data_IF_793787913106
#
_entry.id   IF_793787913106
#
_cell.length_a   1.000
_cell.length_b   1.000
_cell.length_c   1.000
_cell.angle_alpha   90.00
_cell.angle_beta   90.00
_cell.angle_gamma   90.00
#
_symmetry.space_group_name_H-M   'P 1'
#
loop_
_entity.id
_entity.type
_entity.pdbx_description
1 polymer ?
#
# COMPACT_ATOMS: atom_id res chain seq x y z
N UNK A 1 -4.75 18.11 -4.32
CA UNK A 1 -4.12 18.36 -3.03
C UNK A 1 -2.75 18.24 -3.20
N UNK A 2 -1.94 17.62 -2.23
CA UNK A 2 -0.64 16.76 -2.73
C UNK A 2 -0.40 15.31 -3.53
N UNK A 3 0.17 15.07 -3.92
CA UNK A 3 0.07 13.20 -4.53
C UNK A 3 0.71 12.59 -3.12
N UNK A 4 0.03 11.12 -3.21
CA UNK A 4 0.01 10.70 -1.93
C UNK A 4 0.22 9.22 -2.59
N UNK A 5 1.09 8.52 -2.23
CA UNK A 5 1.54 7.12 -1.99
C UNK A 5 1.05 6.58 -0.54
N UNK A 6 -0.40 5.49 -0.51
CA UNK A 6 -1.01 4.74 0.40
C UNK A 6 0.12 3.17 0.10
N UNK A 7 0.58 2.60 1.75
CA UNK A 7 0.99 1.51 1.62
C UNK A 7 0.23 0.79 2.54
N UNK A 8 -0.56 -0.35 2.15
CA UNK A 8 -0.94 -1.41 2.78
C UNK A 8 -0.15 -2.24 3.09
N UNK A 9 0.16 -2.29 4.83
CA UNK A 9 0.68 -3.54 5.39
C UNK A 9 0.12 -4.12 6.56
N UNK A 10 -1.07 -4.31 6.52
CA UNK A 10 -2.27 -4.72 6.96
C UNK A 10 -2.40 -6.59 5.88
N UNK A 11 -2.02 -7.79 7.01
CA UNK A 11 -2.16 -8.52 6.03
C UNK A 11 -3.78 -8.96 5.58
N UNK A 12 -4.95 -8.43 6.33
CA UNK A 12 -6.19 -8.08 6.25
C UNK A 12 -6.09 -7.30 5.00
N UNK A 13 -5.18 -6.96 4.07
CA UNK A 13 -4.92 -5.90 3.28
C UNK A 13 -6.33 -5.09 3.10
N UNK A 14 -7.14 -4.53 3.79
CA UNK A 14 -8.78 -3.87 4.16
C UNK A 14 -8.44 -2.33 3.70
N UNK A 15 -7.30 -1.70 3.24
CA UNK A 15 -7.44 -0.76 2.46
C UNK A 15 -7.09 -0.84 1.16
N UNK A 16 -6.59 -2.17 0.66
CA UNK A 16 -6.49 -2.28 -0.44
C UNK A 16 -7.79 -2.67 -1.58
N UNK A 17 -8.90 -3.48 -0.15
CA UNK A 17 -10.07 -3.97 -1.11
C UNK A 17 -11.12 -2.63 -0.92
N UNK A 18 -10.69 -1.48 -0.30
CA UNK A 18 -11.78 -0.11 0.01
C UNK A 18 -11.79 0.20 -1.45
N UNK A 19 -10.56 0.08 -2.06
CA UNK A 19 -9.80 1.08 -2.95
C UNK A 19 -10.40 0.47 -4.48
N UNK A 20 -10.95 -0.91 -4.25
CA UNK A 20 -11.20 -1.61 -5.33
C UNK A 20 -10.32 -2.83 -6.04
N UNK A 21 -9.04 -2.65 -5.14
CA UNK A 21 -8.08 -3.75 -5.79
C UNK A 21 -8.13 -5.49 -4.98
N UNK A 22 -7.95 -6.08 -5.93
CA UNK A 22 -7.75 -7.59 -5.53
C UNK A 22 -6.60 -7.76 -4.69
N UNK A 23 -6.95 -9.14 -3.57
CA UNK A 23 -5.73 -9.17 -3.05
C UNK A 23 -4.98 -10.52 -2.99
N UNK A 24 -4.04 -10.14 -4.75
CA UNK A 24 -3.24 -10.71 -5.56
C UNK A 24 -1.88 -10.85 -4.99
N UNK A 25 -1.48 -12.44 -4.96
CA UNK A 25 -0.36 -13.10 -4.62
C UNK A 25 0.89 -12.09 -5.68
N UNK A 26 2.18 -11.44 -4.72
CA UNK A 26 3.49 -11.15 -4.79
C UNK A 26 3.16 -9.29 -5.39
N UNK A 27 1.99 -9.02 -5.05
CA UNK A 27 1.88 -7.48 -5.41
C UNK A 27 2.24 -6.66 -4.08
N UNK A 28 2.17 -7.34 -2.83
CA UNK A 28 2.51 -6.93 -1.22
C UNK A 28 4.04 -6.26 -1.58
N UNK A 29 3.95 -5.19 -0.44
CA UNK A 29 5.48 -5.17 -0.26
C UNK A 29 6.24 -5.82 0.46
N UNK A 30 5.57 -7.24 0.46
CA UNK A 30 6.52 -8.22 1.26
C UNK A 30 7.98 -8.54 1.11
N UNK A 31 8.09 -9.03 -0.72
CA UNK A 31 9.59 -9.50 -0.90
C UNK A 31 10.37 -8.22 -1.10
N UNK A 32 9.58 -6.75 -1.32
CA UNK A 32 10.51 -5.51 -0.80
C UNK A 32 11.28 -5.10 0.88
N UNK A 33 9.95 -5.57 1.63
CA UNK A 33 11.19 -5.29 3.33
C UNK A 33 12.15 -6.96 3.58
N UNK A 34 12.05 -8.08 2.59
CA UNK A 34 13.12 -8.90 2.66
C UNK A 34 14.10 -8.50 1.93
N UNK A 35 13.92 -7.42 0.88
CA UNK A 35 14.92 -6.51 -0.10
C UNK A 35 15.70 -7.68 -1.27
N UNK A 36 14.25 -8.53 -1.45
CA UNK A 36 14.53 -9.20 -2.36
C UNK A 36 14.45 -8.70 -3.96
N UNK A 37 13.59 -7.44 -3.91
CA UNK A 37 12.87 -6.40 -4.73
C UNK A 37 12.79 -4.88 -4.70
N UNK A 38 12.51 -4.37 -5.14
CA UNK A 38 12.13 -2.82 -5.16
C UNK A 38 10.66 -2.49 -4.98
N UNK A 39 10.20 -2.03 -3.91
CA UNK A 39 9.08 -1.61 -3.40
C UNK A 39 8.50 -0.30 -4.94
N UNK A 40 9.48 0.46 -5.48
CA UNK A 40 8.72 1.13 -6.67
C UNK A 40 7.93 -0.30 -7.48
N UNK A 41 8.56 -0.77 -7.53
CA UNK A 41 8.16 -1.47 -8.88
C UNK A 41 6.42 -2.55 -8.07
N UNK A 42 6.08 -2.27 -6.99
CA UNK A 42 4.61 -2.41 -6.44
C UNK A 42 3.79 -1.35 -6.45
N UNK A 43 4.32 -0.30 -6.97
CA UNK A 43 3.26 0.70 -7.32
C UNK A 43 2.52 1.07 -8.17
N UNK A 44 0.89 0.77 -7.57
CA UNK A 44 -0.08 0.90 -8.54
C UNK A 44 -0.71 2.12 -8.82
N UNK A 45 -1.26 2.61 -9.65
CA UNK A 45 -1.94 3.70 -10.14
C UNK A 45 -3.58 3.30 -9.54
N UNK A 46 -4.12 4.02 -9.04
CA UNK A 46 -5.46 3.90 -8.20
C UNK A 46 -6.66 4.60 -9.26
N UNK A 47 -8.12 4.46 -9.01
CA UNK A 47 -9.24 5.24 -9.83
C UNK A 47 -9.10 6.56 -9.21
N UNK A 48 -8.26 7.23 -8.31
CA UNK A 48 -8.44 8.36 -7.52
C UNK A 48 -7.37 9.02 -7.68
N UNK A 49 -7.63 10.06 -8.49
CA UNK A 49 -5.95 11.56 -9.37
C UNK A 49 -5.49 11.40 -8.26
N UNK A 50 -4.08 11.49 -8.37
CA UNK A 50 -2.93 11.96 -7.41
C UNK A 50 -2.78 11.03 -6.40
N UNK A 51 -3.65 9.76 -6.04
CA UNK A 51 -3.42 8.67 -5.05
C UNK A 51 -3.10 7.46 -5.95
N UNK A 52 -1.48 6.87 -5.49
CA UNK A 52 -0.57 5.54 -5.94
C UNK A 52 -1.11 4.78 -4.53
N UNK A 53 -1.23 3.59 -4.56
CA UNK A 53 -1.03 2.39 -3.84
C UNK A 53 -0.22 1.57 -4.35
N UNK A 54 0.77 0.67 -2.81
CA UNK A 54 0.91 -0.12 -2.64
C UNK A 54 0.19 -1.37 -2.25
N UNK A 55 -0.43 -2.60 -2.86
CA UNK A 55 -1.31 -2.93 -2.06
C UNK A 55 -0.79 -4.09 -1.22
N UNK A 56 -1.73 -4.77 -0.22
CA UNK A 56 -1.25 -5.76 0.94
C UNK A 56 -2.28 -6.85 -0.26
N UNK A 57 -1.62 -7.82 1.01
CA UNK A 57 -1.93 -9.56 0.47
C UNK A 57 -1.50 -10.48 1.67
N UNK A 58 -2.42 -11.74 2.00
CA UNK A 58 -2.43 -12.70 2.86
C UNK A 58 -0.95 -12.94 3.33
N UNK A 59 -0.32 -13.02 2.74
CA UNK A 59 1.60 -13.52 2.65
C UNK A 59 2.12 -12.64 3.64
N UNK A 60 1.08 -10.99 3.42
CA UNK A 60 2.16 -10.59 4.79
C UNK A 60 2.56 -10.50 6.13
N UNK A 61 1.44 -12.00 6.38
CA UNK A 61 1.90 -12.73 7.83
C UNK A 61 3.25 -13.72 7.79
N UNK A 62 3.54 -13.75 6.73
CA UNK A 62 5.26 -13.89 7.10
C UNK A 62 6.27 -13.05 7.03
N UNK A 63 6.44 -12.05 6.97
CA UNK A 63 7.35 -11.29 7.54
C UNK A 63 7.41 -11.24 8.71
N UNK A 64 6.59 -11.50 9.41
CA UNK A 64 6.99 -11.72 11.20
C UNK A 64 7.72 -12.49 11.24
N UNK A 65 7.63 -13.73 10.41
CA UNK A 65 8.53 -14.72 10.59
C UNK A 65 9.87 -14.50 10.15
N UNK A 66 10.03 -13.78 8.74
CA UNK A 66 11.19 -13.53 8.37
C UNK A 66 11.64 -12.75 8.35
N UNK A 67 11.64 -11.29 8.96
CA UNK A 67 12.00 -10.46 9.45
C UNK A 67 13.34 -10.31 10.31
N UNK A 68 13.00 -11.53 11.58
CA UNK A 68 13.93 -11.22 12.70
C UNK A 68 15.12 -11.70 12.04
N UNK A 69 15.19 -12.56 10.91
CA UNK A 69 16.61 -13.27 10.46
C UNK A 69 17.05 -12.37 9.40
N UNK A 70 16.88 -11.32 9.07
CA UNK A 70 17.83 -10.11 8.70
C UNK A 70 18.47 -9.16 9.45
N UNK A 71 19.30 -8.71 9.07
CA UNK A 71 20.78 -7.43 9.48
C UNK A 71 19.14 -6.30 9.62
N UNK A 72 19.17 -5.32 10.40
CA UNK A 72 18.34 -4.21 10.00
C UNK A 72 16.76 -4.36 10.31
N UNK A 73 16.48 -5.53 10.63
CA UNK A 73 15.05 -5.97 11.04
C UNK A 73 13.79 -5.10 11.00
N UNK A 74 14.55 -4.02 12.02
CA UNK A 74 13.39 -3.18 12.66
C UNK A 74 13.23 -2.06 11.57
N UNK A 75 14.56 -1.53 10.25
CA UNK A 75 14.70 -0.69 9.56
C UNK A 75 14.47 -1.09 8.20
N UNK A 76 13.89 -2.16 8.16
CA UNK A 76 13.43 -2.66 6.46
C UNK A 76 12.37 -2.15 5.77
N UNK A 77 11.28 -1.14 5.82
CA UNK A 77 10.89 -0.19 5.47
C UNK A 77 11.32 0.56 5.21
N UNK A 78 12.10 1.60 6.25
CA UNK A 78 12.91 2.46 6.23
C UNK A 78 13.86 2.35 5.24
N UNK A 79 14.50 1.39 5.15
CA UNK A 79 15.54 0.93 3.76
C UNK A 79 14.80 1.09 2.64
N UNK A 80 13.39 0.11 2.23
CA UNK A 80 12.51 -0.04 1.18
C UNK A 80 12.15 1.28 0.42
N UNK A 81 11.27 2.28 1.07
CA UNK A 81 11.44 3.71 1.38
C UNK A 81 12.43 4.86 0.45
N UNK A 82 13.69 4.42 1.07
CA UNK A 82 15.06 5.33 0.89
C UNK A 82 14.67 5.79 -0.88
N UNK A 83 14.92 4.82 -1.88
CA UNK A 83 14.87 4.78 -3.19
C UNK A 83 13.55 6.26 -3.59
N UNK A 84 12.53 5.71 -3.05
CA UNK A 84 11.65 6.55 -3.13
C UNK A 84 11.83 8.41 -2.47
N UNK A 85 12.04 7.95 -1.37
CA UNK A 85 12.79 9.48 -0.53
C UNK A 85 13.88 10.52 -1.55
N UNK A 86 14.84 9.48 -2.16
CA UNK A 86 15.59 10.36 -3.26
C UNK A 86 15.41 10.58 -4.54
N UNK A 87 13.96 10.15 -5.04
CA UNK A 87 13.54 10.79 -6.04
C UNK A 87 11.53 10.43 -6.15
N UNK A 88 11.69 11.59 -5.31
CA UNK A 88 10.41 12.04 -4.83
C UNK A 88 9.36 11.64 -5.65
N UNK A 89 8.12 10.80 -5.91
CA UNK A 89 7.58 11.14 -6.87
C UNK A 89 6.10 11.44 -6.10
N UNK A 90 5.57 11.29 -4.68
CA UNK A 90 4.50 11.76 -4.13
C UNK A 90 5.14 12.71 -2.52
N UNK A 91 4.34 13.46 -1.96
CA UNK A 91 4.61 14.85 -1.50
C UNK A 91 3.98 14.33 -0.02
N UNK A 92 3.42 12.82 0.07
CA UNK A 92 3.00 12.14 1.36
C UNK A 92 3.14 10.83 1.19
N UNK A 93 3.74 10.10 1.86
CA UNK A 93 3.21 8.64 2.30
C UNK A 93 2.19 8.66 3.19
N UNK A 94 1.63 7.31 3.43
CA UNK A 94 0.34 6.77 3.61
C UNK A 94 0.44 5.50 4.25
N UNK A 95 1.01 5.18 5.72
CA UNK A 95 1.24 4.13 6.03
C UNK A 95 -0.07 2.87 6.68
N UNK A 96 -0.98 2.38 5.75
CA UNK A 96 -1.89 1.26 6.80
C UNK A 96 -1.16 0.28 7.42
N UNK A 97 -1.50 0.13 8.73
CA UNK A 97 -0.75 -0.63 9.77
C UNK A 97 -1.59 -1.65 10.51
N UNK A 98 -1.19 -3.32 10.46
CA UNK A 98 -1.88 -3.85 11.34
C UNK A 98 -2.51 -4.08 12.49
N UNK A 99 -3.33 -3.89 12.87
CA UNK A 99 -4.29 -3.65 14.22
C UNK A 99 -3.49 -3.90 15.85
N UNK A 100 -2.53 -5.00 15.21
CA UNK A 100 -1.37 -5.36 15.98
C UNK A 100 -0.27 -4.65 16.56
N UNK A 101 0.36 -4.11 17.71
CA UNK A 101 2.01 -4.32 17.79
C UNK A 101 3.04 -5.52 17.52
N UNK A 102 3.12 -5.60 16.14
CA UNK A 102 4.18 -6.36 15.81
C UNK A 102 5.03 -5.75 14.74
N UNK A 103 6.14 -6.65 13.98
CA UNK A 103 7.10 -6.06 13.12
C UNK A 103 6.72 -5.16 12.31
N UNK A 104 5.86 -5.16 11.64
CA UNK A 104 5.13 -4.76 10.59
C UNK A 104 4.92 -2.93 11.04
N UNK A 105 4.23 -3.18 12.52
CA UNK A 105 3.90 -1.63 12.97
C UNK A 105 5.11 -0.83 13.58
N UNK A 106 6.40 -1.79 13.99
CA UNK A 106 7.33 -1.25 14.33
C UNK A 106 8.42 -0.93 13.32
N UNK A 107 8.05 -1.79 12.17
CA UNK A 107 9.18 -0.89 10.88
C UNK A 107 8.49 0.31 10.52
N UNK A 108 6.99 0.37 10.29
CA UNK A 108 6.36 1.60 9.98
C UNK A 108 6.80 2.75 11.24
N UNK A 109 6.70 2.98 12.15
CA UNK A 109 7.50 3.99 13.25
C UNK A 109 8.77 4.31 13.55
N UNK A 110 9.39 3.34 12.71
CA UNK A 110 11.09 3.54 11.82
C UNK A 110 11.21 4.32 11.06
N UNK A 111 10.16 3.92 10.35
CA UNK A 111 10.13 4.80 9.05
C UNK A 111 9.46 5.91 8.71
N UNK A 112 8.69 6.01 9.63
CA UNK A 112 7.43 7.28 9.62
C UNK A 112 8.37 8.91 10.33
N UNK A 113 7.86 9.68 9.25
CA UNK A 113 7.93 10.76 9.91
C UNK A 113 7.22 11.10 10.96
N UNK A 114 5.91 11.38 10.75
CA UNK A 114 4.64 11.55 11.88
C UNK A 114 3.92 10.30 11.97
N UNK A 115 3.15 10.12 13.09
CA UNK A 115 2.28 8.92 13.79
C UNK A 115 0.88 9.73 13.51
N UNK A 116 -0.33 9.30 12.78
CA UNK A 116 -1.71 9.97 13.03
C UNK A 116 -2.28 8.68 13.87
N UNK A 117 -2.75 8.65 15.19
CA UNK A 117 -3.53 7.65 15.96
C UNK A 117 -5.27 7.67 16.41
N UNK A 118 -5.45 7.10 15.25
CA UNK A 118 -7.33 6.98 15.18
C UNK A 118 -7.47 6.06 16.83
N UNK A 119 -8.43 6.83 17.43
CA UNK A 119 -8.94 6.54 18.84
C UNK A 119 -10.42 6.15 19.04
N UNK A 120 -10.79 5.04 19.21
CA UNK A 120 -12.05 4.72 19.65
C UNK A 120 -12.84 5.91 20.60
N UNK A 121 -14.17 6.39 20.74
CA UNK A 121 -14.56 6.82 21.81
C UNK A 121 -14.96 5.97 23.02
N UNK A 122 -14.28 5.02 23.36
CA UNK A 122 -15.05 3.78 24.65
C UNK A 122 -13.81 4.16 25.53
N UNK A 123 -13.98 2.75 26.27
CA UNK A 123 -13.38 3.30 27.85
C UNK A 123 -11.98 3.11 28.04
N UNK A 124 -11.61 2.45 27.64
CA UNK A 124 -10.09 2.17 27.22
C UNK A 124 -9.18 3.20 26.51
N UNK A 125 -9.37 4.26 26.17
CA UNK A 125 -9.40 5.35 25.02
C UNK A 125 -7.86 6.24 25.35
N UNK A 126 -7.83 6.20 26.80
CA UNK A 126 -6.43 6.44 27.60
C UNK A 126 -5.44 5.43 28.07
N UNK A 127 -5.80 4.29 27.71
CA UNK A 127 -4.79 3.46 27.85
C UNK A 127 -4.31 3.53 26.42
N UNK A 128 -5.02 3.17 25.77
CA UNK A 128 -4.81 3.19 24.34
C UNK A 128 -3.78 4.03 24.09
N UNK A 129 -3.88 5.70 24.43
CA UNK A 129 -3.00 6.48 23.79
C UNK A 129 -1.76 6.30 25.02
N UNK A 130 -1.90 6.03 26.19
CA UNK A 130 -1.10 5.90 26.97
C UNK A 130 0.05 5.07 26.37
N UNK A 131 -0.30 3.68 25.99
CA UNK A 131 0.44 2.72 25.24
C UNK A 131 1.15 3.26 23.78
N UNK A 132 0.72 3.71 23.31
CA UNK A 132 1.19 4.07 21.66
C UNK A 132 1.89 5.47 22.54
N UNK A 133 1.61 6.39 23.27
CA UNK A 133 3.04 7.15 23.59
C UNK A 133 4.44 6.42 23.92
N UNK A 134 4.48 5.78 24.97
CA UNK A 134 5.05 4.77 25.36
C UNK A 134 6.04 4.35 24.05
N UNK A 135 5.20 3.60 23.01
CA UNK A 135 5.74 3.31 22.23
C UNK A 135 6.52 3.91 21.22
N UNK A 136 6.53 5.05 20.53
CA UNK A 136 6.78 6.31 20.09
C UNK A 136 8.24 6.45 21.08
N UNK A 137 8.14 6.75 22.29
CA UNK A 137 9.32 6.97 23.32
C UNK A 137 10.21 5.85 22.84
N UNK A 138 9.56 4.51 22.81
CA UNK A 138 10.92 3.38 23.00
C UNK A 138 11.41 3.12 21.31
N UNK A 139 10.93 3.87 20.25
CA UNK A 139 11.09 3.78 19.22
C UNK A 139 12.45 5.03 18.95
N UNK A 140 11.99 6.06 19.66
CA UNK A 140 12.96 7.17 19.59
C UNK A 140 14.32 6.41 20.64
N UNK A 141 14.06 6.34 21.58
CA UNK A 141 15.28 5.82 22.69
C UNK A 141 16.19 4.59 22.27
N UNK A 142 15.43 3.76 21.21
CA UNK A 142 16.71 2.80 20.54
C UNK A 142 17.14 3.35 19.30
N UNK A 143 17.05 4.42 19.12
CA UNK A 143 17.96 4.90 17.93
C UNK A 143 17.19 4.94 16.50
N UNK A 144 16.07 3.37 16.63
CA UNK A 144 15.46 3.34 15.47
C UNK A 144 15.25 4.33 14.40
N UNK A 145 14.22 5.23 15.07
CA UNK A 145 13.33 6.36 14.81
C UNK A 145 13.62 7.60 15.72
N UNK A 146 14.82 8.67 16.31
CA UNK A 146 14.65 9.41 16.92
C UNK A 146 13.71 10.66 16.75
N UNK A 147 13.29 10.82 15.42
CA UNK A 147 13.15 12.05 14.75
C UNK A 147 11.09 11.88 14.56
N UNK A 148 10.80 10.54 14.97
CA UNK A 148 9.42 10.26 15.31
C UNK A 148 8.74 11.38 15.86
N UNK A 149 7.19 11.75 15.11
CA UNK A 149 6.73 12.17 16.08
C UNK A 149 5.04 12.05 16.01
N UNK A 150 4.62 12.48 17.18
CA UNK A 150 3.21 12.25 16.95
C UNK A 150 2.16 13.44 16.01
N UNK A 151 1.58 13.75 15.20
CA UNK A 151 0.65 14.55 14.18
C UNK A 151 -0.72 15.17 15.27
N UNK A 152 -1.12 13.73 15.56
CA UNK A 152 -2.14 13.97 16.97
C UNK A 152 -3.30 12.54 16.88
N UNK A 153 -4.10 12.76 18.02
CA UNK A 153 -5.46 11.74 18.10
C UNK A 153 -6.13 11.84 17.56
N UNK A 154 -7.08 11.16 16.45
CA UNK A 154 -8.15 11.05 16.06
C UNK A 154 -9.40 10.39 16.93
N UNK A 155 -10.59 11.52 17.05
CA UNK A 155 -11.52 10.43 17.54
C UNK A 155 -12.21 9.89 16.58
N UNK A 156 -12.76 9.05 16.92
CA UNK A 156 -13.26 7.83 15.46
C UNK A 156 -14.38 7.70 16.41
N UNK A 157 -15.63 6.52 15.71
CA UNK A 157 -16.48 5.68 16.19
C UNK A 157 -17.46 6.73 16.97
N UNK A 158 -17.53 7.65 17.03
CA UNK A 158 -18.12 8.87 18.08
C UNK A 158 -19.72 8.60 17.80
N UNK A 159 -20.52 8.26 18.83
CA UNK A 159 -21.87 7.93 18.88
C UNK A 159 -22.65 8.89 19.97
N UNK A 160 -22.88 10.44 19.69
CA UNK A 160 -23.64 11.21 20.03
C UNK A 160 -24.84 11.26 21.03
N UNK A 161 -25.41 9.96 20.74
CA UNK A 161 -26.58 9.35 21.36
C UNK A 161 -26.23 8.61 22.73
N UNK A 162 -25.25 8.82 22.93
CA UNK A 162 -24.25 7.86 24.30
C UNK A 162 -23.98 9.00 25.01
N UNK A 163 -23.88 8.56 26.26
CA UNK A 163 -23.11 9.66 27.53
C UNK A 163 -21.32 9.55 27.70
N UNK A 164 -21.27 8.42 27.30
CA UNK A 164 -19.96 8.12 27.34
C UNK A 164 -19.06 8.58 25.68
N UNK A 165 -19.58 8.45 24.56
CA UNK A 165 -18.60 8.88 23.90
C UNK A 165 -18.17 10.34 23.47
N UNK A 166 -19.26 11.36 23.86
CA UNK A 166 -18.54 12.71 24.12
C UNK A 166 -17.59 12.83 25.49
N UNK A 167 -18.30 12.01 26.58
CA UNK A 167 -17.34 12.36 28.16
C UNK A 167 -16.04 11.92 27.36
N UNK A 168 -15.92 10.36 26.87
CA UNK A 168 -13.98 10.39 26.80
C UNK A 168 -13.88 11.37 25.44
N UNK A 169 -13.87 11.99 24.54
CA UNK A 169 -13.68 13.11 23.67
C UNK A 169 -13.26 14.28 24.12
N UNK A 170 -13.75 14.63 25.36
CA UNK A 170 -13.73 15.29 26.29
C UNK A 170 -12.38 14.99 27.06
N UNK A 171 -12.41 13.96 27.69
CA UNK A 171 -11.66 13.58 28.64
C UNK A 171 -10.04 13.53 27.88
N UNK A 172 -9.85 12.99 26.42
CA UNK A 172 -8.41 12.67 26.04
C UNK A 172 -8.32 14.05 25.70
N UNK A 173 -9.03 15.16 25.31
CA UNK A 173 -9.27 16.66 24.27
C UNK A 173 -8.42 17.64 26.23
N UNK A 174 -8.83 17.19 26.88
CA UNK A 174 -8.59 17.81 28.23
C UNK A 174 -6.67 17.91 28.54
N UNK A 175 -6.42 15.86 28.35
CA UNK A 175 -5.46 15.72 29.07
C UNK A 175 -4.11 16.08 27.94
N UNK A 176 -4.69 16.00 26.77
CA UNK A 176 -4.05 16.13 25.13
C UNK A 176 -3.65 16.98 24.70
N UNK A 177 -4.93 17.61 24.68
CA UNK A 177 -4.86 19.12 24.58
C UNK A 177 -5.02 19.12 22.68
N UNK A 178 -3.90 20.09 21.97
CA UNK A 178 -3.83 20.61 20.45
C UNK A 178 -3.32 19.15 20.51
N UNK A 179 -2.53 17.81 20.66
CA UNK A 179 -2.60 17.30 19.66
C UNK A 179 -3.78 16.55 19.28
N UNK A 180 -4.74 16.31 20.09
CA UNK A 180 -6.47 15.82 19.26
C UNK A 180 -6.33 16.70 18.68
N UNK A 181 -7.09 16.58 17.47
CA UNK A 181 -7.92 16.73 16.40
C UNK A 181 -9.02 17.01 16.51
N UNK A 182 -9.35 18.30 16.04
CA UNK A 182 -10.82 19.46 16.55
C UNK A 182 -11.97 18.00 15.57
N UNK A 183 -11.73 17.71 14.55
CA UNK A 183 -12.24 17.17 13.44
C UNK A 183 -12.65 15.54 14.49
N UNK A 184 -14.38 14.47 14.47
CA UNK A 184 -14.06 13.66 15.14
C UNK A 184 -14.83 13.36 14.37
N UNK A 185 -14.82 11.82 13.78
CA UNK A 185 -15.20 10.96 12.77
C UNK A 185 -16.34 10.10 13.09
N UNK A 186 -17.50 10.46 13.21
CA UNK A 186 -18.67 9.80 13.63
C UNK A 186 -19.12 8.01 13.23
N UNK A 187 -19.80 7.20 13.78
CA UNK A 187 -19.90 6.37 13.70
C UNK A 187 -21.33 5.90 12.96
N UNK A 188 -21.31 5.40 11.47
CA UNK A 188 -22.16 5.59 10.66
C UNK A 188 -22.63 4.14 9.97
N UNK A 189 -23.79 3.58 9.67
CA UNK A 189 -23.57 2.40 8.85
C UNK A 189 -23.10 2.72 7.60
N UNK A 190 -23.31 3.89 6.72
CA UNK A 190 -22.75 4.28 5.16
C UNK A 190 -21.61 4.15 5.20
N UNK A 191 -20.49 4.40 6.12
CA UNK A 191 -19.34 4.19 6.54
C UNK A 191 -18.78 2.48 6.93
N UNK A 192 -19.58 2.29 7.47
CA UNK A 192 -19.18 0.81 7.23
C UNK A 192 -19.89 0.22 6.28
N UNK A 193 -20.62 0.85 5.62
CA UNK A 193 -21.07 -0.53 4.56
C UNK A 193 -19.97 -0.21 3.09
N UNK A 194 -19.55 1.12 2.92
CA UNK A 194 -18.80 1.33 1.70
C UNK A 194 -17.87 0.70 1.25
N UNK A 195 -16.82 -0.04 2.03
CA UNK A 195 -15.42 -0.59 1.98
C UNK A 195 -16.09 -2.43 1.34
N UNK A 196 -17.38 -2.51 1.35
CA UNK A 196 -17.90 -3.78 1.04
C UNK A 196 -18.49 -3.70 -0.33
N UNK A 197 -18.23 -2.44 -0.98
CA UNK A 197 -18.79 -1.56 -2.30
C UNK A 197 -17.66 -1.54 -3.02
N UNK A 198 -16.16 -1.52 -2.49
CA UNK A 198 -14.97 -1.48 -2.77
C UNK A 198 -15.00 0.58 -3.38
N UNK A 199 -15.36 0.74 -2.32
CA UNK A 199 -15.32 2.70 -2.35
C UNK A 199 -15.09 3.23 -1.08
N UNK A 200 -14.63 4.43 -1.17
CA UNK A 200 -14.17 5.48 -0.54
C UNK A 200 -15.16 5.76 -0.31
N UNK A 201 -15.56 6.58 1.30
CA UNK A 201 -16.90 6.77 1.68
C UNK A 201 -17.47 8.24 0.93
N UNK A 202 -16.32 8.86 0.19
CA UNK A 202 -16.89 10.20 -0.49
C UNK A 202 -17.69 9.90 -2.14
N UNK A 203 -17.01 8.36 -2.32
CA UNK A 203 -17.77 7.85 -3.25
C UNK A 203 -18.98 7.28 -3.34
N UNK A 204 -18.99 6.64 -1.91
CA UNK A 204 -20.43 6.26 -1.37
C UNK A 204 -21.65 6.79 -1.13
N UNK A 205 -21.44 7.84 -0.51
CA UNK A 205 -22.25 8.52 0.40
C UNK A 205 -22.13 10.14 0.17
N UNK A 206 -21.62 10.63 -1.04
CA UNK A 206 -20.72 12.35 -0.93
C UNK A 206 -21.43 13.38 0.39
N UNK A 207 -22.68 13.40 -0.08
CA UNK A 207 -23.12 14.03 1.00
C UNK A 207 -23.45 13.13 2.56
N UNK A 208 -22.81 12.36 3.03
CA UNK A 208 -23.12 11.83 4.61
C UNK A 208 -22.17 12.62 5.59
N UNK A 209 -22.48 12.92 6.37
CA UNK A 209 -21.50 13.38 7.57
C UNK A 209 -20.39 12.78 7.98
N UNK A 210 -20.30 11.41 7.15
CA UNK A 210 -18.78 10.95 7.44
C UNK A 210 -17.89 11.75 6.16
N UNK A 211 -18.16 11.91 5.15
CA UNK A 211 -18.12 12.34 4.31
C UNK A 211 -17.41 13.84 4.86
N UNK A 212 -18.21 14.51 4.88
CA UNK A 212 -17.80 15.76 5.29
C UNK A 212 -16.59 15.42 6.97
N UNK A 213 -16.49 15.02 7.69
CA UNK A 213 -16.24 14.99 8.79
C UNK A 213 -14.88 14.01 8.18
N UNK A 214 -14.17 13.70 7.32
CA UNK A 214 -12.91 13.34 6.42
C UNK A 214 -12.49 14.04 5.68
N UNK A 215 -12.99 15.06 5.34
CA UNK A 215 -12.83 16.35 4.20
C UNK A 215 -11.91 17.47 5.10
N UNK A 216 -13.12 17.44 6.30
CA UNK A 216 -12.27 18.38 7.58
C UNK A 216 -11.04 18.05 7.96
N UNK A 217 -11.11 16.22 8.49
CA UNK A 217 -9.83 16.11 8.84
C UNK A 217 -8.69 16.09 8.15
N UNK A 218 -9.16 15.85 6.36
CA UNK A 218 -7.93 15.91 5.59
C UNK A 218 -7.83 17.18 5.26
N UNK A 219 -8.28 18.02 5.97
CA UNK A 219 -7.47 19.49 5.80
C UNK A 219 -7.08 20.26 7.11
N UNK A 220 -7.34 19.34 8.06
CA UNK A 220 -6.67 19.71 9.68
C UNK A 220 -4.97 18.96 9.26
N UNK A 221 -4.90 18.08 8.95
CA UNK A 221 -4.15 16.88 8.31
C UNK A 221 -2.98 17.59 7.60
N UNK A 222 -3.53 18.48 6.52
CA UNK A 222 -2.75 19.05 5.88
C UNK A 222 -2.42 20.36 6.44
N UNK A 223 -2.87 21.42 7.23
CA UNK A 223 -2.33 22.44 8.03
C UNK A 223 -1.36 21.69 9.23
N UNK A 224 -1.54 20.61 10.01
CA UNK A 224 -0.75 20.37 10.75
C UNK A 224 0.56 20.13 10.23
N UNK A 225 0.64 19.49 8.58
CA UNK A 225 2.08 19.11 8.08
C UNK A 225 2.50 19.97 7.19
N UNK A 226 2.15 21.07 6.95
CA UNK A 226 2.29 22.38 6.62
C UNK A 226 2.71 23.53 7.86
N UNK A 227 2.89 23.57 8.76
CA UNK A 227 3.20 23.99 9.53
C UNK A 227 4.07 23.47 10.21
N UNK A 228 4.35 22.27 10.35
CA UNK A 228 5.69 21.20 10.49
C UNK A 228 6.30 21.21 9.14
N UNK A 229 6.16 22.14 7.87
CA UNK A 229 7.12 22.27 6.67
C UNK A 229 7.12 21.78 5.53
N UNK A 230 5.89 20.32 5.66
CA UNK A 230 5.49 19.79 4.16
C UNK A 230 5.22 21.13 3.31
N UNK A 231 5.96 21.09 1.99
CA UNK A 231 5.75 21.71 0.88
C UNK A 231 5.68 20.53 -0.28
N UNK A 232 4.10 21.45 -0.84
CA UNK A 232 4.04 20.31 -2.33
C UNK A 232 3.57 21.15 -3.22
N UNK A 233 3.98 20.66 -5.01
CA UNK A 233 3.71 22.07 -6.04
C UNK A 233 2.23 21.39 -6.27
N UNK A 234 1.08 22.75 -5.94
CA UNK A 234 -0.07 22.53 -6.63
C UNK A 234 0.04 22.60 -7.87
N UNK A 235 0.44 21.63 -8.07
CA UNK A 235 0.03 21.95 -9.82
C UNK A 235 -1.48 22.73 -10.31
N UNK A 236 -1.53 23.45 -11.55
CA UNK A 236 -2.85 23.75 -11.79
C UNK A 236 -3.86 22.85 -12.32
N UNK A 237 -4.81 22.89 -11.87
CA UNK A 237 -5.98 21.60 -12.42
C UNK A 237 -6.60 21.54 -13.82
N UNK A 238 -5.67 22.30 -14.80
CA UNK A 238 -5.62 22.21 -16.08
C UNK A 238 -4.47 21.83 -16.86
N UNK A 239 -3.46 20.85 -15.85
CA UNK A 239 -2.89 20.09 -16.98
C UNK A 239 -2.90 19.05 -17.90
N UNK A 240 -3.27 19.16 -18.75
CA UNK A 240 -3.29 17.50 -19.82
C UNK A 240 -2.56 16.61 -19.02
N UNK A 241 -3.29 15.53 -18.99
CA UNK A 241 -2.62 14.32 -18.65
C UNK A 241 -1.08 14.20 -19.44
N UNK A 242 0.16 14.23 -18.91
CA UNK A 242 1.47 13.05 -19.64
C UNK A 242 1.28 12.45 -20.06
N UNK A 243 1.11 12.00 -21.59
CA UNK A 243 0.73 11.11 -21.66
C UNK A 243 1.90 9.71 -21.19
N UNK A 244 1.44 8.75 -20.43
CA UNK A 244 1.95 7.76 -20.11
C UNK A 244 2.72 6.68 -21.67
N UNK A 245 4.02 7.00 -21.72
CA UNK A 245 5.27 7.02 -22.49
C UNK A 245 4.41 6.14 -23.50
N UNK A 246 4.01 5.89 -25.05
CA UNK A 246 3.77 4.94 -25.58
C UNK A 246 5.17 4.02 -26.20
N UNK A 247 5.22 2.54 -26.04
CA UNK A 247 6.02 1.57 -25.69
C UNK A 247 6.64 1.81 -27.22
N UNK A 248 8.44 1.76 -27.15
CA UNK A 248 8.70 2.11 -28.04
C UNK A 248 8.73 1.42 -29.63
N UNK A 249 7.84 2.32 -30.68
CA UNK A 249 7.98 1.30 -32.12
C UNK A 249 9.41 0.46 -32.78
N UNK A 250 9.40 -0.52 -32.18
CA UNK A 250 10.52 -1.26 -32.71
C UNK A 250 11.22 -1.52 -34.26
N UNK A 251 11.88 -0.06 -34.56
CA UNK A 251 12.27 0.35 -35.59
C UNK A 251 13.51 -0.67 -35.91
N UNK A 252 13.05 -2.20 -36.19
CA UNK A 252 14.12 -3.01 -37.14
C UNK A 252 14.39 -2.74 -38.52
N UNK A 253 15.62 -2.87 -38.76
CA UNK A 253 16.12 -2.16 -39.84
C UNK A 253 15.61 -2.66 -40.96
N UNK A 254 15.70 -1.72 -42.03
CA UNK A 254 14.27 -2.31 -43.40
C UNK A 254 16.00 -3.89 -43.92
N UNK A 255 15.15 -4.90 -45.06
CA UNK A 255 15.89 -5.40 -45.49
C UNK A 255 16.46 -5.62 -46.86
N UNK A 256 17.73 -5.67 -47.20
CA UNK A 256 19.10 -5.49 -48.44
C UNK A 256 18.37 -6.03 -49.36
N UNK A 257 18.48 -5.50 -50.68
CA UNK A 257 17.96 -6.26 -51.66
C UNK A 257 18.84 -7.18 -52.78
N UNK A 258 18.13 -8.20 -53.20
CA UNK A 258 19.18 -9.11 -53.43
C UNK A 258 19.40 -9.04 -54.88
N UNK A 259 20.58 -8.84 -55.68
CA UNK A 259 21.17 -9.20 -57.03
C UNK A 259 20.33 -10.31 -57.83
N UNK A 260 20.23 -9.98 -59.21
CA UNK A 260 20.10 -11.19 -59.98
C UNK A 260 20.73 -10.96 -60.93
N UNK A 261 20.79 -12.11 -62.54
CA UNK A 261 21.28 -13.60 -61.74
C UNK A 261 22.56 -13.97 -62.96
N UNK A 262 23.44 -14.85 -62.51
CA UNK A 262 23.92 -15.62 -63.83
C UNK A 262 23.72 -17.02 -63.66
N UNK A 263 23.14 -17.32 -65.10
CA UNK A 263 23.81 -18.90 -65.24
C UNK A 263 23.81 -20.39 -64.54
N UNK A 264 23.01 -20.86 -64.93
CA UNK A 264 23.11 -22.67 -64.73
C UNK A 264 24.16 -23.00 -65.47
N UNK A 265 24.80 -24.18 -65.14
CA UNK A 265 24.14 -25.55 -65.28
C UNK A 265 24.31 -26.74 -64.41
N UNK A 266 23.09 -27.40 -63.80
CA UNK A 266 22.81 -28.79 -64.32
C UNK A 266 23.69 -29.92 -63.35
N UNK A 267 22.89 -30.85 -62.93
CA UNK A 267 23.03 -31.44 -61.56
C UNK A 267 23.50 -32.96 -62.20
N UNK A 268 23.51 -33.71 -60.46
CA UNK A 268 23.45 -35.17 -60.39
C UNK A 268 23.34 -35.57 -58.93
N UNK A 269 22.53 -36.84 -59.27
CA UNK A 269 21.53 -37.41 -58.25
C UNK A 269 22.24 -38.04 -56.97
N UNK A 270 21.35 -38.14 -56.02
CA UNK A 270 20.90 -39.39 -55.38
C UNK A 270 20.23 -38.79 -54.02
N UNK A 271 19.13 -39.18 -53.46
CA UNK A 271 18.22 -40.93 -53.95
C UNK A 271 18.18 -41.14 -52.47
N UNK A 272 16.89 -41.76 -51.76
CA UNK A 272 17.12 -42.87 -50.52
C UNK A 272 16.91 -42.19 -49.57
N UNK A 273 16.12 -42.34 -48.28
CA UNK A 273 14.86 -43.32 -48.31
C UNK A 273 14.71 -43.25 -46.84
N UNK A 274 12.54 -43.36 -46.67
CA UNK A 274 12.26 -43.61 -45.55
C UNK A 274 12.18 -45.34 -45.25
N UNK A 275 11.16 -46.25 -44.31
CA UNK A 275 9.92 -45.57 -43.64
C UNK A 275 10.65 -46.10 -41.62
N UNK A 276 10.08 -45.87 -41.07
CA UNK A 276 9.40 -46.46 -39.80
C UNK A 276 8.57 -47.49 -39.93
N UNK A 277 7.85 -48.17 -38.57
CA UNK A 277 6.63 -48.35 -38.61
C UNK A 277 6.67 -48.58 -36.55
N UNK A 278 5.45 -47.99 -36.20
CA UNK A 278 4.80 -48.47 -34.85
C UNK A 278 3.59 -49.31 -34.85
N UNK A 279 3.59 -50.38 -33.98
CA UNK A 279 2.55 -50.17 -33.17
C UNK A 279 1.74 -50.74 -31.77
N UNK A 280 1.94 -50.25 -30.81
CA UNK A 280 1.51 -50.64 -29.63
C UNK A 280 0.40 -51.90 -29.07
N UNK A 281 -0.73 -51.61 -27.52
CA UNK A 281 -0.04 -52.24 -26.65
C UNK A 281 -0.67 -53.49 -25.74
N UNK A 282 -1.29 -53.74 -24.49
CA UNK A 282 -1.75 -53.07 -23.41
C UNK A 282 -2.20 -53.91 -22.53
N UNK A 283 -1.67 -53.66 -21.05
CA UNK A 283 -2.21 -53.67 -19.56
C UNK A 283 -1.84 -53.38 -18.31
N UNK A 284 -3.31 -52.25 -17.79
CA UNK A 284 -4.07 -53.06 -17.29
C UNK A 284 -3.19 -52.62 -15.64
N UNK A 285 -4.41 -51.87 -14.58
CA UNK A 285 -3.53 -50.87 -13.85
C UNK A 285 -3.79 -51.75 -12.18
N UNK A 286 -3.44 -51.09 -11.06
CA UNK A 286 -3.61 -51.71 -9.85
C UNK A 286 -3.64 -50.59 -8.63
N UNK A 287 -4.78 -50.50 -8.32
CA UNK A 287 -5.41 -49.25 -7.27
C UNK A 287 -5.10 -49.80 -5.69
N UNK A 288 -4.83 -49.05 -4.56
CA UNK A 288 -4.10 -49.36 -3.78
C UNK A 288 -5.46 -50.14 -2.44
N UNK A 289 -5.32 -50.40 -1.14
CA UNK A 289 -5.91 -50.60 -0.04
C UNK A 289 -5.85 -48.96 1.06
N UNK A 290 -6.91 -49.08 1.59
CA UNK A 290 -7.22 -47.43 2.52
C UNK A 290 -7.40 -48.43 4.32
N UNK A 291 -6.43 -47.91 5.01
CA UNK A 291 -6.89 -47.97 6.51
C UNK A 291 -6.00 -46.62 6.93
#
# INVERSE_FOLDING_TARGET
>A
GPRVLLIDLDPQANATSGLGFEKTEGRSAYRALLGAESLADRIQPTAYERLDLVPSEIDMCGVEVELPQLDDYLLRLRLALEPLRQAPRHDIVVIDCPPSVGLLTLNSLAAADWLLVPVQCEYYALEGISMITRLVEQIRDSGANPDLRILGFVMTMHDARTKLSPQVAADVREHFGDLVFETVIPRTTRLAEAPSHGKAIIDYDPYSVATAAYEVLAQEVLERLQAAGLKWQAEPADAPPTAAGTPAENTSPAPDQPPAPASDPAPENSDQSTPAPDPRPPSTPLTPPAA
#
